data_IF_712445973716
#
_entry.id   IF_712445973716
#
_cell.length_a   1.000
_cell.length_b   1.000
_cell.length_c   1.000
_cell.angle_alpha   90.00
_cell.angle_beta   90.00
_cell.angle_gamma   90.00
#
_symmetry.space_group_name_H-M   'P 1'
#
loop_
_entity.id
_entity.type
_entity.pdbx_description
1 polymer ?
#
# COMPACT_ATOMS: atom_id res chain seq x y z
N UNK A 1 -16.10 1.82 -35.24
CA UNK A 1 -16.92 1.35 -34.01
C UNK A 1 -17.06 3.01 -33.61
N UNK A 2 -17.61 3.86 -33.64
CA UNK A 2 -17.81 4.80 -33.07
C UNK A 2 -17.84 5.20 -31.65
N UNK A 3 -16.17 5.20 -30.80
CA UNK A 3 -16.45 5.46 -29.75
C UNK A 3 -16.47 6.67 -29.61
N UNK A 4 -16.54 7.88 -29.46
CA UNK A 4 -17.38 9.14 -29.08
C UNK A 4 -18.37 8.86 -28.36
N UNK A 5 -19.43 7.60 -28.95
CA UNK A 5 -20.64 7.74 -28.53
C UNK A 5 -21.35 6.63 -27.41
N UNK A 6 -19.68 6.64 -26.51
CA UNK A 6 -20.35 5.92 -25.46
C UNK A 6 -19.78 7.53 -24.11
N UNK A 7 -19.03 8.34 -25.08
CA UNK A 7 -18.39 9.43 -23.96
C UNK A 7 -19.59 10.40 -23.95
N UNK A 8 -19.48 11.49 -23.11
CA UNK A 8 -19.87 12.79 -23.22
C UNK A 8 -18.16 13.64 -23.83
N UNK A 9 -18.99 14.96 -24.22
CA UNK A 9 -17.71 16.37 -24.18
C UNK A 9 -17.10 16.21 -23.57
N UNK A 10 -16.83 16.35 -21.85
CA UNK A 10 -16.23 16.56 -20.72
C UNK A 10 -15.00 15.42 -21.27
N UNK A 11 -15.56 14.05 -21.13
CA UNK A 11 -14.64 12.43 -20.79
C UNK A 11 -14.13 12.44 -22.44
N UNK A 12 -14.04 13.25 -23.49
CA UNK A 12 -13.72 13.11 -24.96
C UNK A 12 -12.19 14.15 -24.28
N UNK A 13 -12.82 15.05 -24.09
CA UNK A 13 -11.89 16.21 -23.74
C UNK A 13 -10.40 15.37 -22.68
N UNK A 14 -11.33 15.24 -21.49
CA UNK A 14 -10.18 14.16 -20.27
C UNK A 14 -9.70 13.29 -21.39
N UNK A 15 -9.84 12.54 -21.92
CA UNK A 15 -9.28 11.46 -23.00
C UNK A 15 -7.71 12.19 -23.33
N UNK A 16 -8.35 13.03 -24.29
CA UNK A 16 -7.46 13.55 -25.24
C UNK A 16 -6.25 14.64 -24.07
N UNK A 17 -7.00 15.20 -23.13
CA UNK A 17 -6.08 15.89 -22.19
C UNK A 17 -4.82 14.89 -21.36
N UNK A 18 -5.30 13.75 -21.37
CA UNK A 18 -4.64 12.55 -20.67
C UNK A 18 -3.16 11.82 -21.49
N UNK A 19 -3.91 12.08 -23.26
CA UNK A 19 -2.53 11.59 -24.15
C UNK A 19 -3.29 10.27 -24.10
N UNK A 20 -4.16 9.85 -23.21
CA UNK A 20 -4.57 7.91 -23.88
C UNK A 20 -5.03 7.99 -26.11
N UNK A 21 -3.95 7.06 -26.48
CA UNK A 21 -4.33 6.68 -27.96
C UNK A 21 -5.60 6.24 -27.87
N UNK A 22 -5.92 6.73 -29.32
CA UNK A 22 -7.26 5.47 -29.48
C UNK A 22 -7.18 4.43 -29.77
N UNK A 23 -6.11 4.00 -29.81
CA UNK A 23 -5.34 2.01 -29.73
C UNK A 23 -5.88 1.63 -28.43
N UNK A 24 -5.21 2.15 -27.53
CA UNK A 24 -5.26 2.36 -25.93
C UNK A 24 -6.37 1.87 -25.61
N UNK A 25 -7.04 3.13 -26.00
CA UNK A 25 -8.92 3.67 -25.51
C UNK A 25 -9.85 1.91 -26.15
N UNK A 26 -9.67 1.94 -27.40
CA UNK A 26 -10.30 0.62 -27.93
C UNK A 26 -10.15 -0.87 -27.35
N UNK A 27 -8.84 -1.14 -27.37
CA UNK A 27 -8.29 -2.03 -26.25
C UNK A 27 -9.16 -2.34 -25.21
N UNK A 28 -8.79 -1.13 -24.25
CA UNK A 28 -9.95 -0.99 -23.21
C UNK A 28 -11.22 -1.29 -23.29
N UNK A 29 -11.70 -0.54 -24.17
CA UNK A 29 -13.13 -0.79 -24.11
C UNK A 29 -13.84 -2.83 -24.71
N UNK A 30 -12.32 -3.00 -25.58
CA UNK A 30 -12.72 -4.43 -26.19
C UNK A 30 -12.91 -4.80 -24.45
N UNK A 31 -11.94 -4.94 -23.92
CA UNK A 31 -11.84 -6.08 -22.91
C UNK A 31 -12.88 -5.39 -21.39
N UNK A 32 -13.70 -4.71 -21.15
CA UNK A 32 -14.72 -4.59 -20.63
C UNK A 32 -15.66 -5.20 -21.60
N UNK A 33 -16.10 -5.22 -23.01
CA UNK A 33 -17.20 -5.93 -23.55
C UNK A 33 -16.76 -7.46 -23.39
N UNK A 34 -15.84 -7.76 -24.23
CA UNK A 34 -15.11 -9.28 -24.54
C UNK A 34 -15.13 -10.13 -22.67
N UNK A 35 -14.89 -9.30 -21.26
CA UNK A 35 -14.37 -9.44 -20.41
C UNK A 35 -12.90 -10.07 -21.00
N UNK A 36 -11.98 -10.75 -19.72
CA UNK A 36 -10.92 -10.64 -19.31
C UNK A 36 -10.47 -12.56 -19.73
N UNK A 37 -10.52 -13.04 -21.00
CA UNK A 37 -10.68 -14.68 -21.08
C UNK A 37 -9.41 -15.25 -19.96
N UNK A 38 -10.37 -15.98 -19.39
CA UNK A 38 -8.95 -17.12 -18.51
C UNK A 38 -8.17 -17.50 -18.72
N UNK A 39 -6.85 -17.60 -17.79
CA UNK A 39 -6.09 -18.41 -18.24
C UNK A 39 -6.07 -19.42 -18.13
N UNK A 40 -5.96 -20.13 -18.92
CA UNK A 40 -5.24 -21.48 -19.44
C UNK A 40 -4.75 -22.06 -18.55
N UNK A 41 -4.52 -22.89 -16.93
CA UNK A 41 -3.15 -23.02 -16.28
C UNK A 41 -2.65 -24.65 -16.51
N UNK A 42 -1.34 -24.44 -17.51
CA UNK A 42 -1.17 -26.00 -17.96
C UNK A 42 -0.94 -26.79 -16.50
N UNK A 43 0.00 -26.17 -15.45
CA UNK A 43 0.04 -27.00 -14.50
C UNK A 43 1.11 -26.14 -13.72
N UNK A 44 1.49 -26.21 -12.02
CA UNK A 44 2.29 -25.47 -11.40
C UNK A 44 3.77 -25.80 -12.22
N UNK A 45 4.85 -25.08 -11.98
CA UNK A 45 6.09 -24.54 -12.13
C UNK A 45 6.72 -25.25 -10.75
N UNK A 46 7.82 -26.26 -11.40
CA UNK A 46 8.29 -26.96 -10.31
C UNK A 46 10.20 -27.16 -10.70
N UNK A 47 10.59 -27.60 -9.49
CA UNK A 47 11.98 -27.76 -9.97
C UNK A 47 12.17 -28.33 -11.36
N UNK A 48 13.13 -27.97 -12.11
CA UNK A 48 13.65 -28.74 -13.41
C UNK A 48 12.63 -28.15 -14.40
N UNK A 49 11.50 -27.55 -13.92
CA UNK A 49 10.25 -26.96 -15.06
C UNK A 49 9.59 -25.72 -14.86
N UNK A 50 10.12 -24.97 -15.16
CA UNK A 50 9.86 -23.36 -14.80
C UNK A 50 10.31 -22.95 -14.33
N UNK A 51 10.81 -23.70 -13.04
CA UNK A 51 11.71 -23.26 -11.86
C UNK A 51 13.46 -23.82 -11.88
N UNK A 52 14.71 -23.01 -11.83
CA UNK A 52 15.97 -23.33 -11.94
C UNK A 52 16.48 -23.25 -10.73
N UNK A 53 16.83 -24.29 -9.90
CA UNK A 53 17.37 -24.21 -9.14
C UNK A 53 19.04 -24.42 -8.70
N UNK A 54 19.34 -23.24 -7.98
CA UNK A 54 20.33 -22.89 -8.06
C UNK A 54 21.32 -23.94 -7.00
N UNK A 55 22.23 -24.65 -7.41
CA UNK A 55 23.18 -25.56 -6.62
C UNK A 55 23.76 -24.62 -5.75
N UNK A 56 23.72 -25.55 -4.97
CA UNK A 56 24.27 -25.04 -3.01
C UNK A 56 25.83 -24.63 -3.53
N UNK A 57 27.00 -25.02 -4.10
CA UNK A 57 28.49 -25.11 -4.08
C UNK A 57 28.28 -23.37 -4.94
N UNK A 58 27.29 -23.12 -5.47
CA UNK A 58 27.17 -22.03 -6.60
C UNK A 58 26.73 -20.94 -5.65
N UNK A 59 26.09 -21.26 -5.02
CA UNK A 59 25.70 -19.74 -4.00
C UNK A 59 26.74 -19.29 -3.36
N UNK A 60 28.17 -19.41 -2.91
CA UNK A 60 28.75 -18.82 -2.51
C UNK A 60 29.74 -17.77 -3.59
N UNK A 61 29.58 -18.57 -4.92
CA UNK A 61 30.28 -17.43 -5.72
C UNK A 61 29.02 -16.48 -6.11
N UNK A 62 28.01 -16.75 -6.01
CA UNK A 62 26.74 -15.96 -6.62
C UNK A 62 26.75 -14.77 -5.79
N UNK A 63 27.23 -14.86 -4.54
CA UNK A 63 27.24 -13.86 -3.39
C UNK A 63 28.28 -13.11 -3.59
N UNK A 64 29.31 -13.81 -3.46
CA UNK A 64 31.00 -12.70 -4.42
C UNK A 64 30.32 -12.00 -5.14
N UNK A 65 29.75 -12.37 -6.41
CA UNK A 65 29.83 -11.72 -7.43
C UNK A 65 28.97 -10.69 -7.09
N UNK A 66 27.34 -10.24 -6.52
CA UNK A 66 26.49 -9.75 -6.41
C UNK A 66 27.27 -8.89 -5.97
N UNK A 67 28.22 -8.89 -4.38
CA UNK A 67 28.57 -8.04 -3.38
C UNK A 67 30.13 -7.23 -4.20
N UNK A 68 30.40 -7.69 -4.80
CA UNK A 68 31.54 -7.10 -6.31
C UNK A 68 30.68 -6.17 -7.08
N UNK A 69 29.59 -6.48 -7.59
CA UNK A 69 28.54 -5.61 -8.37
C UNK A 69 28.23 -5.07 -8.19
N UNK A 70 27.33 -4.87 -6.68
CA UNK A 70 26.92 -3.68 -5.73
C UNK A 70 27.63 -2.62 -5.33
N UNK A 71 29.34 -2.53 -5.23
CA UNK A 71 29.98 -1.64 -5.34
C UNK A 71 30.13 -0.84 -5.95
N UNK A 72 30.08 -0.98 -7.57
CA UNK A 72 30.27 -0.30 -8.53
C UNK A 72 29.05 0.65 -8.26
N UNK A 73 28.12 0.65 -7.53
CA UNK A 73 27.19 1.96 -7.55
C UNK A 73 25.87 1.76 -8.92
N UNK A 74 25.72 0.71 -9.44
CA UNK A 74 24.78 0.51 -10.33
C UNK A 74 23.34 -0.34 -10.40
N UNK A 75 23.14 -0.70 -8.29
CA UNK A 75 22.14 -1.09 -8.08
C UNK A 75 20.78 0.03 -7.45
N UNK A 76 20.15 -0.52 -7.83
CA UNK A 76 18.77 0.61 -7.68
C UNK A 76 17.50 -0.42 -6.70
N UNK A 77 17.12 -0.22 -6.09
CA UNK A 77 15.92 -0.46 -5.60
C UNK A 77 14.79 0.22 -6.09
N UNK A 78 14.64 -0.40 -7.20
CA UNK A 78 12.59 -0.09 -7.45
C UNK A 78 11.54 0.28 -6.97
N UNK A 79 11.31 0.43 -6.42
CA UNK A 79 9.67 0.23 -5.57
C UNK A 79 8.37 0.87 -6.41
N UNK A 80 7.28 0.04 -6.58
CA UNK A 80 6.01 0.82 -7.12
C UNK A 80 5.25 0.77 -5.62
N UNK A 81 5.07 2.19 -5.62
CA UNK A 81 4.85 2.63 -4.29
C UNK A 81 2.89 3.31 -4.63
N UNK A 82 2.45 3.54 -5.85
CA UNK A 82 1.42 4.66 -6.27
C UNK A 82 0.05 3.69 -5.63
N UNK A 83 -0.27 2.84 -4.87
CA UNK A 83 -1.04 2.37 -4.26
C UNK A 83 -2.21 3.09 -3.24
N UNK A 84 -2.90 3.76 -3.54
CA UNK A 84 -3.96 3.68 -2.67
C UNK A 84 -4.42 3.22 -1.55
N UNK A 85 -4.41 3.33 -0.14
CA UNK A 85 -5.06 2.34 0.70
C UNK A 85 -6.21 1.67 1.06
N UNK A 86 -7.52 2.44 0.08
CA UNK A 86 -8.71 2.52 0.13
C UNK A 86 -9.43 1.23 0.34
N UNK A 87 -8.69 0.31 -0.64
CA UNK A 87 -8.98 -1.39 -0.63
C UNK A 87 -9.04 -1.72 1.02
N UNK A 88 -7.95 -1.47 1.43
CA UNK A 88 -7.84 -2.48 2.86
C UNK A 88 -8.66 -1.67 4.10
N UNK A 89 -9.15 -0.31 3.83
CA UNK A 89 -10.10 0.10 5.08
C UNK A 89 -11.43 0.06 4.46
N UNK A 90 -11.73 -0.30 3.44
CA UNK A 90 -13.05 -0.67 2.44
C UNK A 90 -13.92 -1.20 3.14
N UNK A 91 -14.20 -1.99 4.06
CA UNK A 91 -15.12 -3.00 5.32
C UNK A 91 -15.33 -1.45 6.14
N UNK A 92 -14.20 -1.26 6.78
CA UNK A 92 -14.08 -0.48 8.25
C UNK A 92 -15.17 0.58 7.73
N UNK A 93 -14.23 1.52 6.49
CA UNK A 93 -15.02 2.92 6.10
C UNK A 93 -16.78 2.52 5.86
N UNK A 94 -17.08 0.96 5.19
CA UNK A 94 -18.26 1.23 4.43
C UNK A 94 -19.31 0.66 5.94
N UNK A 95 -18.86 0.05 6.77
CA UNK A 95 -19.51 -0.04 8.25
C UNK A 95 -19.88 1.22 9.00
N UNK A 96 -18.88 1.83 9.34
CA UNK A 96 -18.81 2.87 9.90
C UNK A 96 -19.41 4.23 9.04
N UNK A 97 -20.18 4.06 7.62
CA UNK A 97 -21.12 4.76 7.07
C UNK A 97 -22.87 4.40 7.29
N UNK A 98 -22.71 3.07 7.48
CA UNK A 98 -24.06 2.64 7.06
C UNK A 98 -24.66 1.80 8.59
N UNK A 99 -23.67 1.56 9.88
CA UNK A 99 -23.97 1.46 10.61
C UNK A 99 -24.71 2.51 12.02
N UNK A 100 -25.63 2.74 12.37
CA UNK A 100 -25.92 4.27 13.06
C UNK A 100 -27.05 3.45 14.19
N UNK A 101 -27.07 3.03 15.82
CA UNK A 101 -25.39 3.21 16.48
C UNK A 101 -24.34 2.55 16.12
N UNK A 102 -23.22 2.42 16.58
CA UNK A 102 -21.69 1.57 15.55
C UNK A 102 -21.89 1.11 17.10
N UNK A 103 -22.33 -0.07 17.72
CA UNK A 103 -22.48 -0.44 18.83
C UNK A 103 -21.55 -2.08 18.83
N UNK A 104 -20.96 -2.66 19.72
CA UNK A 104 -20.26 -4.00 20.08
C UNK A 104 -21.46 -5.06 20.08
N UNK A 105 -22.81 -4.90 20.02
CA UNK A 105 -23.67 -5.61 20.52
C UNK A 105 -24.17 -5.55 19.12
N UNK A 106 -24.47 -4.35 18.41
CA UNK A 106 -25.28 -4.46 16.83
C UNK A 106 -24.44 -4.98 15.87
N UNK A 107 -23.39 -4.99 16.20
CA UNK A 107 -21.76 -5.82 15.37
C UNK A 107 -22.27 -7.01 15.28
N UNK A 108 -21.99 -7.39 16.65
CA UNK A 108 -22.05 -8.90 17.28
C UNK A 108 -23.50 -9.46 16.56
N UNK A 109 -24.26 -9.15 16.36
CA UNK A 109 -25.84 -9.26 15.78
C UNK A 109 -26.10 -9.97 14.46
N UNK A 110 -25.39 -8.47 14.29
CA UNK A 110 -25.34 -8.83 12.30
C UNK A 110 -24.12 -9.91 11.91
N UNK A 111 -23.30 -10.25 12.50
CA UNK A 111 -21.92 -11.32 12.05
C UNK A 111 -22.92 -12.88 12.32
N UNK A 112 -23.52 -12.80 13.68
CA UNK A 112 -24.31 -13.79 13.69
C UNK A 112 -25.50 -13.78 13.12
N UNK A 113 -25.97 -12.82 12.21
CA UNK A 113 -26.87 -13.13 11.08
C UNK A 113 -26.41 -13.53 9.91
N UNK A 114 -25.06 -13.42 9.63
CA UNK A 114 -24.20 -14.06 8.58
C UNK A 114 -23.71 -12.97 7.95
N UNK A 115 -23.73 -11.49 8.04
CA UNK A 115 -23.20 -10.34 7.57
C UNK A 115 -21.77 -10.81 7.41
N UNK A 116 -20.87 -10.78 6.13
CA UNK A 116 -19.70 -10.68 6.36
C UNK A 116 -19.10 -9.60 6.67
N UNK A 117 -19.21 -8.42 5.94
CA UNK A 117 -18.40 -7.69 6.58
C UNK A 117 -18.63 -6.98 7.88
N UNK A 118 -19.43 -7.52 9.21
CA UNK A 118 -19.83 -7.27 10.50
C UNK A 118 -18.39 -8.57 11.34
N UNK A 119 -18.92 -9.23 10.26
CA UNK A 119 -17.57 -10.76 11.18
C UNK A 119 -16.25 -10.38 10.85
N UNK A 120 -15.96 -9.32 9.44
CA UNK A 120 -14.58 -8.94 9.27
C UNK A 120 -14.33 -8.21 10.42
N UNK A 121 -15.39 -7.05 10.81
CA UNK A 121 -14.87 -6.24 11.84
C UNK A 121 -15.42 -6.61 13.36
N UNK A 122 -15.86 -7.83 13.37
CA UNK A 122 -15.69 -8.25 14.50
C UNK A 122 -14.02 -8.69 15.16
N UNK A 123 -13.61 -9.62 13.86
CA UNK A 123 -12.06 -10.24 13.39
C UNK A 123 -11.55 -9.00 13.52
N UNK A 124 -11.51 -7.82 13.18
CA UNK A 124 -10.99 -6.60 13.34
C UNK A 124 -10.70 -6.34 14.75
N UNK A 125 -11.78 -5.82 15.87
CA UNK A 125 -11.42 -5.35 17.05
C UNK A 125 -11.14 -6.39 17.91
N UNK A 126 -11.06 -7.76 17.58
CA UNK A 126 -10.44 -8.77 18.12
C UNK A 126 -8.61 -9.22 18.05
N UNK A 127 -8.62 -8.37 17.04
CA UNK A 127 -7.24 -8.21 16.62
C UNK A 127 -6.53 -7.00 16.68
N UNK A 128 -7.19 -5.84 17.08
CA UNK A 128 -6.59 -4.56 17.57
C UNK A 128 -5.54 -4.58 18.38
N UNK A 129 -4.83 -5.15 19.16
CA UNK A 129 -4.12 -4.61 20.07
C UNK A 129 -2.71 -5.64 19.18
N UNK A 130 -3.13 -6.48 18.07
CA UNK A 130 -1.85 -6.75 17.32
C UNK A 130 -1.03 -6.07 16.14
N UNK A 131 -2.15 -4.98 15.78
CA UNK A 131 -2.03 -3.79 14.86
C UNK A 131 -0.62 -2.85 14.87
N UNK A 132 0.32 -2.74 14.20
CA UNK A 132 1.50 -1.90 14.21
C UNK A 132 1.01 -0.39 14.74
N UNK A 133 -0.44 -0.46 14.20
CA UNK A 133 -1.13 0.91 14.36
C UNK A 133 -1.24 1.06 15.75
N UNK A 134 -1.60 0.31 16.38
CA UNK A 134 -2.21 0.07 17.73
C UNK A 134 -1.76 1.40 19.06
N UNK A 135 -0.98 1.76 18.90
CA UNK A 135 -0.25 2.09 20.07
C UNK A 135 -0.18 4.05 19.13
N UNK A 136 -0.47 4.12 18.14
CA UNK A 136 -0.81 5.54 17.46
C UNK A 136 -2.09 5.54 17.52
N UNK A 137 -3.18 5.13 17.55
CA UNK A 137 -4.39 5.20 17.50
C UNK A 137 -4.97 5.27 19.04
N UNK A 138 -4.13 4.90 20.28
CA UNK A 138 -4.33 5.11 21.42
C UNK A 138 -4.12 6.39 21.96
N UNK A 139 -2.62 6.50 21.11
CA UNK A 139 -2.00 8.13 21.11
C UNK A 139 -3.17 9.07 20.76
N UNK A 140 -3.75 8.94 19.59
CA UNK A 140 -4.71 10.05 18.46
C UNK A 140 -6.01 9.79 19.51
N UNK A 141 -6.41 8.83 19.75
CA UNK A 141 -7.48 9.08 20.89
C UNK A 141 -7.84 9.83 21.99
N UNK A 142 -6.41 9.93 22.93
CA UNK A 142 -6.08 10.30 24.33
C UNK A 142 -5.95 11.87 23.91
N UNK A 143 -5.59 12.37 22.80
CA UNK A 143 -5.60 13.86 22.64
C UNK A 143 -6.82 14.38 22.97
N UNK A 144 -8.05 13.26 22.96
CA UNK A 144 -9.13 13.96 23.01
C UNK A 144 -10.01 13.54 24.12
N UNK A 145 -9.03 13.33 25.07
CA UNK A 145 -9.47 12.37 26.38
C UNK A 145 -10.16 11.16 26.15
N UNK A 146 -10.31 10.76 25.43
CA UNK A 146 -10.16 9.00 25.24
C UNK A 146 -9.70 8.28 25.60
N UNK A 147 -9.88 7.31 25.95
CA UNK A 147 -9.12 5.65 25.91
C UNK A 147 -9.48 4.49 25.12
N UNK A 148 -8.60 3.89 24.60
CA UNK A 148 -8.76 3.05 23.70
C UNK A 148 -9.97 1.72 24.42
N UNK A 149 -9.25 1.34 25.24
CA UNK A 149 -9.94 0.08 26.41
C UNK A 149 -10.82 0.53 26.58
N UNK A 150 -11.15 1.21 27.26
CA UNK A 150 -12.46 2.19 27.60
C UNK A 150 -13.76 1.67 26.72
N UNK A 151 -13.78 2.44 25.65
CA UNK A 151 -14.43 2.72 24.46
C UNK A 151 -14.53 1.21 23.69
N UNK A 152 -13.65 0.28 23.72
CA UNK A 152 -13.86 -0.90 23.80
C UNK A 152 -14.82 -1.94 24.38
N UNK A 153 -14.21 -1.49 25.48
CA UNK A 153 -14.70 -2.33 27.10
C UNK A 153 -16.63 -1.48 26.89
N UNK A 154 -16.73 -0.71 26.57
CA UNK A 154 -18.18 0.07 26.45
C UNK A 154 -18.74 -0.25 25.03
N UNK A 155 -17.93 -0.81 24.12
CA UNK A 155 -19.10 -1.01 23.07
C UNK A 155 -18.79 -0.16 22.48
N UNK A 156 -18.54 1.33 22.60
CA UNK A 156 -18.24 2.34 21.60
C UNK A 156 -17.31 2.23 20.63
N UNK A 157 -17.99 1.71 19.27
CA UNK A 157 -16.72 1.70 18.40
C UNK A 157 -16.71 2.86 17.23
N UNK A 158 -17.61 3.60 17.28
CA UNK A 158 -17.95 4.77 16.47
C UNK A 158 -16.62 5.90 16.32
N UNK A 159 -16.42 6.74 17.64
CA UNK A 159 -15.25 7.02 18.13
C UNK A 159 -13.80 6.02 17.13
N UNK A 160 -13.33 5.15 17.86
CA UNK A 160 -12.37 4.25 17.40
C UNK A 160 -12.36 4.41 15.52
N UNK A 161 -13.34 4.29 15.10
CA UNK A 161 -13.23 4.00 13.07
C UNK A 161 -12.95 5.67 12.86
N UNK A 162 -13.87 6.67 13.90
CA UNK A 162 -13.44 7.57 13.11
C UNK A 162 -12.03 8.14 13.37
N UNK A 163 -11.64 8.01 14.55
CA UNK A 163 -10.05 8.27 14.67
C UNK A 163 -9.07 7.71 13.91
N UNK A 164 -9.33 6.43 13.35
CA UNK A 164 -8.58 5.54 12.69
C UNK A 164 -8.72 5.98 10.64
N UNK A 165 -10.03 6.63 10.59
CA UNK A 165 -10.07 6.14 9.10
C UNK A 165 -10.58 7.74 8.89
N UNK A 166 -10.81 8.86 9.43
CA UNK A 166 -11.16 9.90 9.11
C UNK A 166 -9.64 10.77 9.17
N UNK A 167 -9.74 12.20 8.47
CA UNK A 167 -8.79 13.32 8.67
C UNK A 167 -9.45 13.90 10.06
N UNK A 168 -8.55 14.14 10.85
CA UNK A 168 -8.64 14.78 11.82
C UNK A 168 -7.96 13.11 12.97
N UNK A 169 -7.92 12.31 12.69
CA UNK A 169 -7.17 11.33 13.38
C UNK A 169 -5.98 10.63 12.66
N UNK A 170 -5.35 9.66 12.78
CA UNK A 170 -4.52 9.24 11.36
C UNK A 170 -5.34 8.82 10.14
N UNK A 171 -6.06 8.89 9.54
CA UNK A 171 -6.62 9.67 8.53
C UNK A 171 -6.27 8.35 7.46
N UNK A 172 -6.28 6.87 8.13
CA UNK A 172 -5.45 5.58 7.21
C UNK A 172 -6.62 5.39 5.78
N UNK A 173 -8.04 5.78 5.86
CA UNK A 173 -8.82 5.87 4.70
C UNK A 173 -8.17 6.72 3.38
N UNK A 174 -7.56 7.39 3.90
CA UNK A 174 -7.04 8.88 2.85
C UNK A 174 -5.67 8.39 2.48
N UNK A 175 -4.53 7.78 3.10
CA UNK A 175 -3.62 7.67 3.00
C UNK A 175 -3.11 6.40 1.89
N UNK A 176 -1.76 6.68 0.89
CA UNK A 176 -1.60 5.87 0.25
C UNK A 176 -0.57 4.87 1.48
N UNK A 177 -0.75 3.28 1.22
CA UNK A 177 -0.47 2.27 1.47
C UNK A 177 0.88 1.92 2.01
N UNK A 178 1.43 3.00 1.30
CA UNK A 178 2.96 2.75 2.12
C UNK A 178 3.11 3.97 3.65
N UNK A 179 2.14 4.65 3.45
CA UNK A 179 2.09 5.69 4.78
C UNK A 179 2.05 4.68 5.97
N UNK A 180 1.16 3.95 6.14
CA UNK A 180 0.51 3.14 6.85
C UNK A 180 1.14 2.13 7.45
N UNK A 181 1.20 2.21 9.24
CA UNK A 181 2.49 1.07 10.05
C UNK A 181 1.76 -0.07 9.90
N UNK A 182 2.28 -0.91 9.14
CA UNK A 182 2.26 -2.71 8.85
C UNK A 182 2.96 -3.76 9.84
N UNK A 183 4.20 -2.77 9.99
CA UNK A 183 5.55 -3.71 10.85
C UNK A 183 5.23 -2.99 12.47
N UNK A 184 5.60 -4.30 13.18
CA UNK A 184 5.95 -4.17 14.20
C UNK A 184 6.98 -4.97 14.82
N UNK A 185 7.74 -4.05 15.26
CA UNK A 185 9.54 -4.53 15.96
C UNK A 185 9.42 -4.26 17.43
N UNK A 186 10.48 -4.83 18.58
CA UNK A 186 10.83 -3.81 19.43
C UNK A 186 10.97 -2.65 19.86
N UNK A 187 11.85 -2.31 18.75
CA UNK A 187 12.18 -0.83 18.54
C UNK A 187 11.47 -0.03 17.97
N UNK A 188 9.74 -0.15 17.63
CA UNK A 188 9.00 0.44 17.10
C UNK A 188 7.74 -0.25 16.00
N UNK A 189 7.13 0.55 15.74
CA UNK A 189 6.33 0.22 14.19
C UNK A 189 6.50 1.08 13.05
N UNK A 190 6.76 0.22 12.09
CA UNK A 190 7.38 0.71 10.94
C UNK A 190 5.98 1.10 9.34
N UNK A 191 6.43 1.94 8.72
CA UNK A 191 5.79 1.65 7.54
C UNK A 191 6.64 0.64 6.58
N UNK A 192 5.12 0.36 5.17
CA UNK A 192 6.43 -0.32 4.03
C UNK A 192 7.01 0.87 3.72
N UNK A 193 7.16 1.92 3.47
CA UNK A 193 8.44 3.05 3.14
C UNK A 193 9.49 2.56 3.65
N UNK A 194 9.26 2.84 5.18
CA UNK A 194 10.53 2.29 6.21
C UNK A 194 11.53 0.97 5.92
N UNK A 195 10.41 -0.02 5.73
CA UNK A 195 11.06 -1.48 5.08
C UNK A 195 11.13 -0.98 3.72
N UNK A 196 11.39 -0.43 2.88
CA UNK A 196 12.20 -0.81 1.71
C UNK A 196 13.56 0.16 2.10
N UNK A 197 13.30 1.93 2.54
CA UNK A 197 14.42 1.87 2.70
C UNK A 197 15.64 1.15 3.49
N UNK A 198 15.28 0.89 4.72
CA UNK A 198 15.83 -0.50 5.32
C UNK A 198 16.52 -1.33 4.28
N UNK A 199 15.91 -2.45 3.94
CA UNK A 199 15.88 -3.49 2.56
C UNK A 199 17.15 -3.26 1.52
N UNK A 200 16.96 -1.83 1.14
CA UNK A 200 17.97 -1.29 0.32
C UNK A 200 19.41 -1.04 0.96
N UNK A 201 19.20 -0.31 2.23
CA UNK A 201 20.36 -0.55 3.17
C UNK A 201 21.20 -1.93 3.02
N UNK A 202 20.75 -2.80 3.01
CA UNK A 202 20.83 -4.31 3.26
C UNK A 202 21.97 -4.99 1.97
N UNK A 203 21.18 -4.23 0.96
CA UNK A 203 22.20 -4.85 -0.56
C UNK A 203 22.70 -3.99 -1.26
N UNK A 204 21.84 -2.60 -1.56
CA UNK A 204 22.19 -1.94 -2.47
C UNK A 204 23.40 -0.82 -2.18
N UNK A 205 23.91 -0.73 -1.18
CA UNK A 205 25.03 0.05 -0.86
C UNK A 205 26.07 -0.41 -2.08
N UNK A 206 26.93 0.89 -2.17
CA UNK A 206 28.33 0.65 -3.01
C UNK A 206 29.64 1.36 -2.00
N UNK A 207 30.25 1.52 -2.74
CA UNK A 207 31.79 1.36 -2.28
C UNK A 207 31.90 2.93 -1.68
N UNK A 208 31.12 3.93 -1.61
CA UNK A 208 30.55 5.70 -1.13
C UNK A 208 29.78 5.55 -0.34
N UNK A 209 28.73 4.23 0.03
CA UNK A 209 28.04 4.24 1.45
C UNK A 209 26.79 4.25 0.75
N UNK A 210 26.16 4.56 -0.44
CA UNK A 210 25.10 5.01 -0.67
C UNK A 210 24.56 3.95 -1.55
N UNK A 211 23.07 3.90 -0.67
CA UNK A 211 22.00 2.67 -1.38
C UNK A 211 20.97 3.59 -1.74
N UNK A 212 20.86 3.65 -3.37
CA UNK A 212 19.88 3.88 -4.03
C UNK A 212 18.41 3.34 -3.83
N UNK A 213 17.60 3.82 -3.80
CA UNK A 213 15.73 3.56 -4.05
C UNK A 213 15.05 4.88 -4.75
N UNK A 214 14.13 4.22 -5.83
CA UNK A 214 13.65 5.01 -6.37
C UNK A 214 12.19 4.92 -6.58
N UNK A 215 11.52 5.53 -6.12
CA UNK A 215 9.66 5.08 -5.82
C UNK A 215 8.44 5.68 -7.04
N UNK A 216 7.49 5.05 -7.62
CA UNK A 216 6.85 5.08 -8.31
C UNK A 216 5.92 5.75 -7.64
N UNK A 217 5.35 6.96 -7.90
CA UNK A 217 3.81 7.69 -6.57
C UNK A 217 2.96 7.77 -7.11
N UNK A 218 1.97 7.89 -6.57
CA UNK A 218 0.89 8.80 -7.23
C UNK A 218 0.99 10.23 -7.26
N UNK A 219 1.09 11.38 -8.21
CA UNK A 219 1.23 12.99 -7.97
C UNK A 219 0.21 12.88 -6.63
N UNK A 220 -0.94 12.79 -6.51
CA UNK A 220 -1.72 13.24 -5.34
C UNK A 220 -1.26 13.44 -3.89
N UNK A 221 -0.61 12.12 -3.81
CA UNK A 221 0.77 12.00 -2.57
C UNK A 221 1.88 12.15 -2.53
N UNK A 222 2.30 12.85 -3.42
CA UNK A 222 3.62 13.24 -3.59
C UNK A 222 4.49 14.14 -2.59
N UNK A 223 3.50 14.68 -2.14
CA UNK A 223 4.08 15.78 -1.02
C UNK A 223 4.15 14.97 0.27
N UNK A 224 3.05 14.42 0.76
CA UNK A 224 2.89 13.61 1.56
C UNK A 224 3.92 12.77 2.27
N UNK A 225 4.18 11.58 1.20
CA UNK A 225 5.11 10.83 0.64
C UNK A 225 6.47 11.16 0.78
N UNK A 226 6.79 12.69 -0.07
CA UNK A 226 8.27 13.33 0.40
C UNK A 226 9.06 13.53 1.83
N UNK A 227 7.70 14.22 2.10
CA UNK A 227 7.71 15.30 3.54
C UNK A 227 8.12 13.67 4.40
N UNK A 228 7.07 12.82 4.56
CA UNK A 228 7.57 11.60 5.06
C UNK A 228 9.14 10.91 5.28
N UNK A 229 9.39 10.44 3.56
CA UNK A 229 10.21 9.54 3.78
C UNK A 229 11.67 10.75 4.12
N UNK A 230 11.41 12.34 4.01
CA UNK A 230 12.70 12.72 4.58
C UNK A 230 12.94 13.12 5.99
N UNK A 231 11.50 12.36 6.34
CA UNK A 231 11.68 13.08 8.08
C UNK A 231 12.07 11.70 8.31
N UNK A 232 12.17 10.39 8.13
CA UNK A 232 12.19 9.25 8.77
C UNK A 232 13.72 8.87 7.86
N UNK A 233 14.34 9.40 6.74
CA UNK A 233 15.57 9.01 6.35
C UNK A 233 16.64 8.41 7.29
N UNK A 234 16.82 10.30 7.93
CA UNK A 234 18.06 10.33 8.69
C UNK A 234 18.12 9.06 10.25
N UNK A 235 16.93 8.14 10.23
CA UNK A 235 16.55 7.50 11.58
C UNK A 235 17.94 6.59 10.74
N UNK A 236 17.61 6.13 9.72
CA UNK A 236 18.15 4.76 9.09
C UNK A 236 19.67 4.55 8.62
N UNK A 237 20.22 6.56 8.31
CA UNK A 237 21.08 6.54 7.59
C UNK A 237 22.53 6.74 8.47
N UNK A 238 23.27 5.77 8.88
CA UNK A 238 24.85 6.21 9.92
C UNK A 238 25.97 7.07 9.22
N UNK A 239 26.93 6.51 9.87
CA UNK A 239 28.66 7.63 9.85
C UNK A 239 29.00 6.90 8.18
N UNK A 240 28.66 5.89 7.93
CA UNK A 240 29.07 5.31 6.71
C UNK A 240 27.63 4.96 5.93
N UNK A 241 26.63 5.43 5.78
CA UNK A 241 25.76 4.62 4.85
C UNK A 241 24.49 6.00 4.65
N UNK A 242 24.20 5.85 3.49
CA UNK A 242 23.22 7.14 3.36
C UNK A 242 22.39 6.40 2.08
N UNK A 243 21.29 7.40 2.17
CA UNK A 243 19.49 6.69 0.89
C UNK A 243 19.71 8.06 0.08
N UNK A 244 19.64 7.43 -1.02
CA UNK A 244 19.36 8.61 -2.24
C UNK A 244 17.89 7.93 -2.89
N UNK A 245 17.18 8.95 -2.35
CA UNK A 245 15.67 9.03 -2.56
C UNK A 245 15.32 9.53 -3.70
N UNK A 246 14.63 8.67 -5.06
CA UNK A 246 14.24 9.38 -6.27
C UNK A 246 13.17 8.58 -6.38
N UNK A 247 12.20 9.77 -7.09
CA UNK A 247 10.50 9.75 -7.19
C UNK A 247 10.63 9.60 -8.94
N UNK A 248 9.69 9.11 -9.84
CA UNK A 248 9.11 9.37 -11.30
C UNK A 248 7.34 8.74 -10.83
N UNK A 249 6.40 9.03 -11.39
CA UNK A 249 5.47 9.08 -11.72
C UNK A 249 4.89 8.22 -13.23
N UNK A 250 3.62 7.58 -13.06
CA UNK A 250 2.88 6.73 -13.99
C UNK A 250 2.82 7.77 -15.10
N UNK A 251 2.37 7.30 -16.20
CA UNK A 251 2.41 8.49 -17.00
C UNK A 251 0.80 8.22 -17.41
N UNK A 252 -0.19 9.50 -17.67
CA UNK A 252 -1.43 9.83 -17.40
C UNK A 252 -2.39 9.14 -18.92
N UNK A 253 -1.31 9.30 -20.13
CA UNK A 253 -1.56 8.17 -20.92
C UNK A 253 -1.62 6.50 -21.21
N UNK A 254 -1.24 6.03 -19.77
CA UNK A 254 -1.36 4.67 -19.65
C UNK A 254 -2.65 4.04 -18.50
N UNK A 255 -3.24 5.05 -18.52
CA UNK A 255 -4.53 5.19 -17.48
C UNK A 255 -5.92 4.31 -18.06
N UNK A 256 -6.46 3.60 -17.21
CA UNK A 256 -7.45 3.00 -17.58
C UNK A 256 -8.58 3.53 -17.24
N UNK A 257 -9.29 3.56 -18.34
CA UNK A 257 -11.14 4.55 -18.32
C UNK A 257 -11.81 3.85 -17.17
N UNK A 258 -12.58 4.57 -16.38
CA UNK A 258 -13.12 4.33 -15.20
C UNK A 258 -14.34 3.67 -15.97
N UNK A 259 -15.22 2.26 -15.35
CA UNK A 259 -16.72 2.49 -15.35
C UNK A 259 -17.94 2.02 -14.66
#
# INVERSE_FOLDING_TARGET
MNWKSYFNEADVADIERRGISLDVLLNQLKKFRDGIPPVKLKRPATIGDGIQQIPEEKQGEFISLFQQEAQKGRFLKFVPASGAATRMMKTLVKVYHECRPLTMEEVTRRARDGDSEYQQLLTFFENLPRFAFYEDLKEELSKSQKQLEQLIKQGQLEDILATLLLPGGLNYAQLPKGLIKFHRYPDGARTAFEEHLVEALNYAVDSTGHARVHFTVNPHFEKDIREYLQSVSPKYEGTNHHLEITYSFQKPSTDTIAV
#
